data_IF_078953096912
#
_entry.id   IF_078953096912
#
_cell.length_a   1.000
_cell.length_b   1.000
_cell.length_c   1.000
_cell.angle_alpha   90.00
_cell.angle_beta   90.00
_cell.angle_gamma   90.00
#
_symmetry.space_group_name_H-M   'P 1'
#
loop_
_entity.id
_entity.type
_entity.pdbx_description
1 polymer ?
#
# COMPACT_ATOMS: atom_id res chain seq x y z
N UNK A 1 -19.95 -27.03 10.03
CA UNK A 1 -18.91 -25.43 10.12
C UNK A 1 -17.93 -25.63 9.62
N UNK A 2 -17.94 -24.91 8.46
CA UNK A 2 -16.75 -24.67 7.42
C UNK A 2 -15.68 -23.74 8.20
N UNK A 3 -15.08 -24.36 9.22
CA UNK A 3 -13.73 -23.29 8.94
C UNK A 3 -13.23 -22.62 7.54
N UNK A 4 -13.39 -21.30 7.09
CA UNK A 4 -13.02 -20.58 6.33
C UNK A 4 -11.38 -20.40 6.61
N UNK A 5 -10.87 -20.84 5.92
CA UNK A 5 -8.56 -20.75 5.88
C UNK A 5 -8.64 -19.12 6.07
N UNK A 6 -8.43 -18.88 6.79
CA UNK A 6 -7.74 -17.41 6.81
C UNK A 6 -7.09 -17.48 5.76
N UNK A 7 -7.39 -16.56 4.67
CA UNK A 7 -6.78 -15.61 3.62
C UNK A 7 -5.76 -15.79 3.35
N UNK A 8 -4.64 -16.96 2.77
CA UNK A 8 -3.19 -16.64 2.82
C UNK A 8 -2.87 -15.21 2.40
N UNK A 9 -2.41 -14.26 3.17
CA UNK A 9 -1.57 -12.76 2.56
C UNK A 9 -0.96 -12.96 1.70
N UNK A 10 -0.99 -12.31 0.44
CA UNK A 10 -0.46 -12.56 -0.54
C UNK A 10 0.99 -12.01 -0.28
N UNK A 11 1.79 -12.22 -1.61
CA UNK A 11 3.20 -11.59 -1.01
C UNK A 11 3.17 -10.21 -1.37
N UNK A 12 2.60 -9.61 -1.88
CA UNK A 12 2.53 -8.32 -2.36
C UNK A 12 1.91 -7.95 -0.21
N UNK A 13 0.97 -8.22 -0.19
CA UNK A 13 0.56 -8.18 1.69
C UNK A 13 1.74 -8.09 2.14
N UNK A 14 2.55 -9.24 2.38
CA UNK A 14 3.86 -9.46 3.33
C UNK A 14 4.59 -8.27 3.13
N UNK A 15 5.42 -8.14 1.87
CA UNK A 15 5.92 -7.28 1.34
C UNK A 15 5.12 -5.43 1.66
N UNK A 16 4.23 -5.30 1.40
CA UNK A 16 3.94 -3.70 2.18
C UNK A 16 3.95 -3.79 3.53
N UNK A 17 3.25 -4.68 4.48
CA UNK A 17 3.63 -5.07 5.91
C UNK A 17 5.14 -4.84 6.29
N UNK A 18 5.97 -5.33 5.77
CA UNK A 18 7.55 -5.72 5.91
C UNK A 18 7.87 -4.29 5.86
N UNK A 19 7.49 -3.42 4.48
CA UNK A 19 8.22 -2.06 4.05
C UNK A 19 7.63 -0.66 5.14
N UNK A 20 6.33 -0.95 5.83
CA UNK A 20 5.81 -0.43 6.82
C UNK A 20 6.72 -0.40 8.44
N UNK A 21 7.07 -1.76 8.39
CA UNK A 21 7.72 -1.68 10.40
C UNK A 21 9.00 -1.61 9.82
N UNK A 22 9.54 -2.31 8.88
CA UNK A 22 11.14 -2.12 8.85
C UNK A 22 11.57 -0.87 7.83
N UNK A 23 11.20 -0.18 7.42
CA UNK A 23 11.21 0.55 6.03
C UNK A 23 11.74 0.32 4.76
N UNK A 24 11.47 0.87 3.88
CA UNK A 24 11.75 0.50 2.17
C UNK A 24 13.39 -0.42 1.97
N UNK A 25 14.05 0.50 2.57
CA UNK A 25 15.64 0.69 2.20
C UNK A 25 15.91 -1.13 3.27
N UNK A 26 15.23 -1.74 3.83
CA UNK A 26 15.76 -2.70 4.70
C UNK A 26 15.04 -4.11 4.85
N UNK A 27 14.17 -3.81 3.54
CA UNK A 27 13.48 -4.89 2.54
C UNK A 27 13.81 -5.26 1.52
N UNK A 28 13.92 -6.61 1.31
CA UNK A 28 14.34 -7.09 -0.04
C UNK A 28 13.11 -8.12 -0.83
N UNK A 29 13.18 -7.96 -1.93
CA UNK A 29 12.14 -8.57 -2.83
C UNK A 29 12.16 -9.86 -2.79
N UNK A 30 10.81 -10.32 -2.11
CA UNK A 30 10.39 -11.54 -1.51
C UNK A 30 10.44 -12.17 -3.24
N UNK A 31 10.51 -13.81 -3.11
CA UNK A 31 10.43 -14.74 -4.52
C UNK A 31 8.92 -14.76 -4.09
N UNK A 32 8.57 -14.48 -5.72
CA UNK A 32 7.14 -14.28 -6.43
C UNK A 32 6.67 -13.23 -6.49
N UNK A 33 7.50 -11.83 -6.44
CA UNK A 33 6.99 -10.66 -6.63
C UNK A 33 8.23 -10.27 -7.85
N UNK A 34 7.87 -9.46 -8.78
CA UNK A 34 8.76 -8.87 -10.09
C UNK A 34 9.88 -7.88 -9.67
N UNK A 35 10.64 -7.98 -9.88
CA UNK A 35 11.67 -6.73 -9.72
C UNK A 35 11.18 -5.04 -10.06
N UNK A 36 10.14 -5.05 -10.78
CA UNK A 36 9.29 -4.16 -11.54
C UNK A 36 7.94 -3.87 -10.39
N UNK A 37 7.57 -5.20 -9.50
CA UNK A 37 6.93 -4.85 -9.09
C UNK A 37 7.25 -4.05 -8.01
N UNK A 38 8.19 -4.75 -7.20
CA UNK A 38 8.76 -4.06 -6.08
C UNK A 38 10.02 -2.89 -6.25
N UNK A 39 9.94 -2.42 -7.29
CA UNK A 39 10.75 -1.29 -7.38
C UNK A 39 9.09 -0.10 -7.19
N UNK A 40 8.00 -0.79 -7.89
CA UNK A 40 7.18 0.50 -8.16
C UNK A 40 6.11 0.34 -6.55
N UNK A 41 6.40 -0.81 -5.86
CA UNK A 41 5.41 -1.04 -4.47
C UNK A 41 6.26 0.01 -3.31
N UNK A 42 7.92 0.04 -3.72
CA UNK A 42 9.19 0.78 -2.87
C UNK A 42 8.57 2.05 -2.98
N UNK A 43 8.35 2.39 -3.76
CA UNK A 43 7.99 4.09 -4.34
C UNK A 43 6.94 4.55 -3.87
N UNK A 44 5.64 3.62 -4.12
CA UNK A 44 4.60 3.98 -3.62
C UNK A 44 4.58 3.82 -1.87
N UNK A 45 4.76 3.25 -1.46
CA UNK A 45 5.55 2.85 0.24
C UNK A 45 5.95 4.24 0.53
N UNK A 46 7.22 4.52 0.10
CA UNK A 46 8.03 5.56 0.49
C UNK A 46 7.45 6.98 0.09
N UNK A 47 6.34 6.87 -0.57
CA UNK A 47 5.30 8.24 -1.14
C UNK A 47 4.52 8.39 0.70
N UNK A 48 3.93 7.09 0.75
CA UNK A 48 3.13 7.05 1.42
C UNK A 48 3.55 7.26 3.06
N UNK A 49 4.96 6.52 3.44
CA UNK A 49 5.64 7.23 5.06
C UNK A 49 5.97 8.41 4.73
N UNK A 50 6.55 9.14 3.75
CA UNK A 50 6.62 10.52 3.54
C UNK A 50 5.52 11.39 3.87
N UNK A 51 3.95 11.17 2.93
CA UNK A 51 3.06 12.09 3.44
C UNK A 51 2.31 11.64 4.91
N UNK A 52 2.40 10.74 5.48
CA UNK A 52 1.93 10.46 6.77
C UNK A 52 2.90 10.29 8.00
N UNK A 53 3.94 10.43 7.84
CA UNK A 53 4.67 10.25 8.86
C UNK A 53 5.07 11.63 9.83
N UNK A 54 4.17 12.52 10.10
CA UNK A 54 3.63 13.34 11.45
C UNK A 54 2.41 12.57 12.00
N UNK A 55 1.62 12.38 11.36
CA UNK A 55 0.24 11.61 11.52
C UNK A 55 0.30 10.55 11.70
N UNK A 56 0.26 9.84 12.97
CA UNK A 56 0.06 8.40 13.59
C UNK A 56 -0.71 7.42 13.37
N UNK A 57 -1.88 8.35 12.76
CA UNK A 57 -3.14 7.43 12.43
C UNK A 57 -3.91 7.66 11.16
N UNK A 58 -3.17 8.26 9.83
CA UNK A 58 -4.03 8.00 8.60
C UNK A 58 -3.22 6.69 7.87
N UNK A 59 -3.91 5.30 7.82
CA UNK A 59 -3.50 4.27 7.34
C UNK A 59 -4.50 4.39 5.99
N UNK A 60 -3.64 5.11 5.04
CA UNK A 60 -4.02 4.57 3.47
C UNK A 60 -4.77 3.27 2.69
N UNK A 61 -4.75 2.28 4.20
CA UNK A 61 -4.99 0.88 4.16
C UNK A 61 -6.72 0.76 4.21
N UNK A 62 -7.32 1.90 4.82
CA UNK A 62 -9.19 1.91 4.88
C UNK A 62 -9.05 2.50 3.54
N UNK A 63 -10.74 1.71 3.28
CA UNK A 63 -11.13 2.20 1.66
C UNK A 63 -11.53 3.57 2.06
N UNK A 64 -11.04 4.33 0.99
CA UNK A 64 -11.60 5.90 0.61
C UNK A 64 -12.58 6.06 0.50
N UNK A 65 -13.94 5.58 1.46
CA UNK A 65 -15.37 5.31 1.22
C UNK A 65 -15.74 6.95 0.72
N UNK A 66 -14.94 8.02 1.32
CA UNK A 66 -15.74 9.23 1.00
C UNK A 66 -15.94 10.09 -0.36
N UNK A 67 -14.90 9.10 -1.20
CA UNK A 67 -14.10 10.23 -2.12
C UNK A 67 -14.26 9.63 -3.82
N UNK A 68 -15.11 8.84 -4.28
CA UNK A 68 -15.16 7.57 -5.41
C UNK A 68 -13.81 7.04 -6.13
N UNK A 69 -12.95 6.78 -5.04
CA UNK A 69 -12.10 5.30 -5.34
C UNK A 69 -12.87 3.82 -5.81
N UNK A 70 -12.03 3.04 -6.51
CA UNK A 70 -12.83 2.00 -6.61
C UNK A 70 -12.03 0.74 -5.92
N UNK A 71 -11.50 1.58 -4.52
CA UNK A 71 -11.10 0.40 -3.48
C UNK A 71 -9.69 0.92 -2.50
N UNK A 72 -9.31 0.43 -2.27
CA UNK A 72 -8.37 0.67 -0.99
C UNK A 72 -6.84 0.97 -1.51
N UNK A 73 -5.83 1.25 -1.49
CA UNK A 73 -4.43 1.34 -1.85
C UNK A 73 -3.94 -0.15 -1.91
N UNK A 74 -4.42 -0.80 -0.82
CA UNK A 74 -3.90 -2.12 -1.31
C UNK A 74 -4.15 -2.70 -2.67
N UNK A 75 -5.94 -2.54 -3.17
CA UNK A 75 -6.59 -2.98 -4.08
C UNK A 75 -5.19 -2.50 -5.62
N UNK A 76 -5.21 -1.73 -5.45
CA UNK A 76 -4.28 -1.43 -6.64
C UNK A 76 -3.13 -2.06 -6.84
N UNK A 77 -2.40 -2.07 -5.20
CA UNK A 77 -1.03 -2.68 -5.26
C UNK A 77 -1.15 -4.32 -5.65
N UNK A 78 -2.43 -5.05 -5.23
CA UNK A 78 -2.55 -6.28 -5.75
C UNK A 78 -2.89 -6.34 -7.04
N UNK A 79 -3.77 -5.55 -7.71
CA UNK A 79 -3.96 -5.41 -8.91
C UNK A 79 -3.02 -5.16 -10.04
N UNK A 80 -1.74 -4.90 -9.50
CA UNK A 80 -0.54 -4.19 -10.23
C UNK A 80 -0.97 -2.74 -10.69
N UNK A 81 -1.79 -1.58 -10.38
CA UNK A 81 -2.27 -0.87 -11.06
C UNK A 81 -1.54 0.49 -10.31
N UNK A 82 0.02 0.64 -10.44
CA UNK A 82 0.60 1.49 -9.33
C UNK A 82 0.34 2.90 -9.85
N UNK A 83 0.11 3.41 -11.18
CA UNK A 83 -0.34 4.45 -11.41
C UNK A 83 -1.73 4.76 -11.17
N UNK A 84 -3.11 4.37 -10.82
CA UNK A 84 -4.08 3.94 -10.16
C UNK A 84 -3.66 4.42 -8.45
N UNK A 85 -2.70 3.78 -7.34
CA UNK A 85 -2.20 3.58 -6.26
C UNK A 85 -1.52 5.17 -6.31
N UNK A 86 -0.64 5.62 -7.36
CA UNK A 86 0.16 7.24 -7.28
C UNK A 86 -1.58 7.90 -7.41
N UNK A 87 -2.08 8.00 -8.48
CA UNK A 87 -3.29 8.95 -8.63
C UNK A 87 -4.63 8.77 -7.05
N UNK A 88 -4.70 7.89 -6.11
CA UNK A 88 -5.35 7.50 -4.84
C UNK A 88 -4.27 8.43 -3.85
N UNK A 89 -3.23 8.12 -4.01
CA UNK A 89 -1.89 8.96 -2.98
C UNK A 89 -2.18 10.54 -3.35
N UNK A 90 -2.01 10.91 -4.51
CA UNK A 90 -2.05 12.42 -5.05
C UNK A 90 -3.55 12.90 -3.96
N UNK A 91 -4.88 11.98 -4.51
CA UNK A 91 -6.21 12.70 -4.08
C UNK A 91 -6.04 12.55 -2.47
N UNK A 92 -5.64 11.97 -2.04
CA UNK A 92 -5.39 11.57 -0.63
C UNK A 92 -4.53 12.81 0.49
N UNK A 93 -3.45 13.64 -0.50
CA UNK A 93 -2.44 14.12 0.26
C UNK A 93 -3.18 15.81 -0.10
N UNK A 94 -4.21 15.98 -1.05
CA UNK A 94 -4.81 17.26 -1.54
C UNK A 94 -5.92 17.47 0.06
N UNK A 95 -5.73 16.67 0.89
CA UNK A 95 -6.97 16.62 2.40
C UNK A 95 -5.99 16.70 3.27
N UNK A 96 -4.74 16.60 3.28
CA UNK A 96 -3.83 16.23 4.83
C UNK A 96 -4.00 18.32 5.00
N UNK A 97 -3.91 17.71 6.18
CA UNK A 97 -3.88 19.69 6.98
C UNK A 97 -2.05 19.97 6.47
N UNK A 98 -1.94 21.40 6.02
CA UNK A 98 -0.31 21.51 6.14
C UNK A 98 0.44 21.67 6.77
#
# INVERSE_FOLDING_TARGET
>A
MTLTKPEEATPIDALVGDMLERGVSEVRRPRGVSQQDFDNISTVIAKVVRMYHPVERYVPWQPAVQRGNRGTLMDYLREGDYRGAHGFLAAEAEFLPA
#
